data_IF_434414738920
#
_entry.id   IF_434414738920
#
_cell.length_a   1.000
_cell.length_b   1.000
_cell.length_c   1.000
_cell.angle_alpha   90.00
_cell.angle_beta   90.00
_cell.angle_gamma   90.00
#
_symmetry.space_group_name_H-M   'P 1'
#
loop_
_entity.id
_entity.type
_entity.pdbx_description
1 polymer ?
#
# COMPACT_ATOMS: atom_id res chain seq x y z
N UNK A 1 2.70 5.38 0.99
CA UNK A 1 3.26 4.77 0.49
C UNK A 1 4.19 4.94 -0.42
N UNK A 2 4.62 5.78 -1.38
CA UNK A 2 5.83 6.54 -2.31
C UNK A 2 7.36 5.78 -1.65
N UNK A 3 7.66 6.20 -0.72
CA UNK A 3 8.98 6.12 0.05
C UNK A 3 9.09 4.49 -0.02
N UNK A 4 8.28 3.49 1.12
CA UNK A 4 8.37 2.35 0.24
C UNK A 4 8.42 1.94 -0.77
N UNK A 5 7.07 2.28 -1.18
CA UNK A 5 7.01 1.95 -3.00
C UNK A 5 7.97 1.79 -4.10
N UNK A 6 9.00 3.25 -3.95
CA UNK A 6 10.23 3.00 -4.26
C UNK A 6 11.43 1.98 -4.01
N UNK A 7 11.48 1.74 -3.03
CA UNK A 7 12.24 0.75 -2.56
C UNK A 7 12.05 -0.84 -3.02
N UNK A 8 10.83 -0.80 -3.45
CA UNK A 8 10.68 -1.87 -4.24
C UNK A 8 11.37 -2.26 -5.62
N UNK A 9 11.74 -3.57 -5.76
CA UNK A 9 11.81 -4.04 -7.49
C UNK A 9 10.22 -3.87 -8.01
N UNK A 10 10.77 -3.20 -9.68
CA UNK A 10 9.25 -3.07 -10.28
C UNK A 10 8.58 -4.33 -10.50
N UNK A 11 9.30 -5.49 -10.55
CA UNK A 11 8.27 -7.17 -10.44
C UNK A 11 7.34 -7.37 -8.79
N UNK A 12 8.33 -6.64 -7.69
CA UNK A 12 7.21 -6.40 -6.29
C UNK A 12 5.92 -5.25 -6.31
N UNK A 13 6.42 -4.38 -7.57
CA UNK A 13 5.49 -3.10 -7.36
C UNK A 13 4.38 -3.74 -7.56
N UNK A 14 4.21 -4.50 -9.19
CA UNK A 14 2.70 -4.88 -9.52
C UNK A 14 2.33 -5.87 -8.89
N UNK A 15 2.89 -7.41 -7.56
CA UNK A 15 2.54 -7.75 -7.09
C UNK A 15 1.93 -7.48 -5.58
N UNK A 16 1.83 -5.99 -5.19
CA UNK A 16 1.68 -5.14 -4.47
C UNK A 16 0.15 -5.08 -4.82
N UNK A 17 -0.08 -5.45 -5.73
CA UNK A 17 -2.04 -5.21 -6.13
C UNK A 17 -2.81 -6.56 -6.74
N UNK A 18 -4.12 -6.52 -6.68
CA UNK A 18 -4.54 -8.08 -6.68
C UNK A 18 -4.72 -8.34 -8.20
N UNK A 19 -5.00 -7.20 -9.08
CA UNK A 19 -5.21 -7.33 -10.56
C UNK A 19 -4.11 -7.84 -11.28
N UNK A 20 -4.07 -8.44 -12.15
CA UNK A 20 -2.70 -8.88 -12.88
C UNK A 20 -3.05 -8.67 -14.39
N UNK A 21 -4.28 -7.98 -15.00
CA UNK A 21 -4.60 -7.82 -16.53
C UNK A 21 -5.94 -7.29 -16.65
N UNK A 22 -5.74 -6.54 -17.69
CA UNK A 22 -7.21 -6.22 -18.00
C UNK A 22 -8.03 -7.02 -19.17
N UNK A 23 -8.61 -7.50 -18.80
CA UNK A 23 -10.18 -8.17 -20.00
C UNK A 23 -9.98 -7.87 -21.61
N UNK A 24 -9.49 -8.03 -22.84
CA UNK A 24 -9.77 -7.08 -24.08
C UNK A 24 -8.88 -6.82 -24.85
N UNK A 25 -7.85 -6.39 -23.75
CA UNK A 25 -6.36 -5.92 -24.03
C UNK A 25 -5.33 -7.00 -24.39
N UNK A 26 -3.91 -6.15 -25.03
CA UNK A 26 -3.05 -7.02 -25.41
C UNK A 26 -1.94 -7.03 -24.12
N UNK A 27 -1.47 -8.12 -24.03
CA UNK A 27 -0.80 -7.67 -22.46
C UNK A 27 0.32 -6.74 -22.32
N UNK A 28 0.99 -6.43 -23.51
CA UNK A 28 2.09 -5.48 -23.65
C UNK A 28 1.26 -4.26 -22.87
N UNK A 29 -0.41 -3.90 -24.22
CA UNK A 29 -1.21 -2.66 -23.09
C UNK A 29 -1.98 -2.42 -22.02
N UNK A 30 -2.06 -3.95 -21.04
CA UNK A 30 -2.21 -4.19 -20.19
C UNK A 30 -1.63 -3.89 -18.79
N UNK A 31 -0.35 -4.63 -19.37
CA UNK A 31 0.52 -4.02 -18.15
C UNK A 31 1.50 -2.65 -18.36
N UNK A 32 1.32 -1.91 -19.41
CA UNK A 32 1.56 -0.32 -19.44
C UNK A 32 0.67 0.23 -18.50
N UNK A 33 -0.85 0.10 -18.90
CA UNK A 33 -2.22 0.38 -18.31
C UNK A 33 -2.28 -0.13 -16.23
N UNK A 34 -1.94 -1.23 -16.28
CA UNK A 34 -2.31 -1.13 -14.78
C UNK A 34 -0.67 -0.42 -14.26
N UNK A 35 0.37 -0.55 -14.70
CA UNK A 35 1.74 0.19 -14.11
C UNK A 35 0.99 1.70 -14.33
N UNK A 36 0.71 1.90 -15.10
CA UNK A 36 0.42 3.60 -15.01
C UNK A 36 -0.28 3.81 -13.79
N UNK A 37 -1.94 3.43 -13.45
CA UNK A 37 -2.59 3.25 -12.54
C UNK A 37 -2.47 3.11 -11.28
N UNK A 38 -1.47 2.06 -11.03
CA UNK A 38 -0.32 1.54 -9.85
C UNK A 38 0.45 2.92 -9.48
N UNK A 39 1.44 2.95 -10.45
CA UNK A 39 1.68 4.18 -9.54
C UNK A 39 1.14 5.56 -9.56
N UNK A 40 0.54 6.30 -10.55
CA UNK A 40 -0.45 7.40 -10.09
C UNK A 40 -1.07 7.09 -8.44
N UNK A 41 -1.84 6.17 -8.03
CA UNK A 41 -2.34 5.82 -6.49
C UNK A 41 -1.14 5.85 -5.84
N UNK A 42 0.16 5.20 -6.11
CA UNK A 42 1.22 5.05 -5.15
C UNK A 42 1.98 6.30 -5.27
N UNK A 43 2.06 7.26 -5.80
CA UNK A 43 2.93 8.65 -5.54
C UNK A 43 1.99 9.83 -5.45
N UNK A 44 0.31 9.68 -5.68
CA UNK A 44 -0.08 10.87 -5.55
C UNK A 44 -0.51 10.90 -4.01
N UNK A 45 0.35 11.36 -3.47
CA UNK A 45 0.56 11.80 -1.94
C UNK A 45 -0.72 12.38 -1.29
N UNK A 46 -2.06 13.82 -2.33
CA UNK A 46 -2.96 13.99 -2.15
C UNK A 46 -4.38 13.14 -2.00
N UNK A 47 -3.81 11.97 -2.70
CA UNK A 47 -4.71 10.55 -2.34
C UNK A 47 -4.44 9.76 -1.33
N UNK A 48 -3.61 10.06 -0.61
CA UNK A 48 -3.43 9.36 0.82
C UNK A 48 -3.53 10.05 2.10
N UNK A 49 -4.30 9.34 3.07
CA UNK A 49 -4.36 9.18 4.80
C UNK A 49 -3.02 8.40 5.12
N UNK A 50 -2.22 9.38 5.64
CA UNK A 50 -1.20 8.53 7.32
C UNK A 50 -1.72 8.97 8.54
N UNK A 51 -2.01 7.74 8.85
CA UNK A 51 -2.25 7.55 10.53
C UNK A 51 -0.90 7.07 11.28
N UNK A 52 -0.67 8.06 12.36
CA UNK A 52 -0.21 7.80 13.13
C UNK A 52 -0.70 6.87 14.53
N UNK A 53 -0.18 5.60 14.92
CA UNK A 53 -1.35 4.45 15.65
C UNK A 53 -0.39 5.24 17.12
N UNK A 54 -1.29 5.17 17.77
CA UNK A 54 -0.89 5.76 19.50
C UNK A 54 -1.81 4.86 20.35
N UNK A 55 -1.68 4.46 21.56
CA UNK A 55 -2.45 3.51 22.26
C UNK A 55 -3.73 3.33 22.15
N UNK A 56 -4.35 2.67 21.75
CA UNK A 56 -6.27 2.83 21.95
C UNK A 56 -6.39 3.40 20.52
N UNK A 57 -5.34 3.79 19.60
CA UNK A 57 -6.24 4.03 18.02
C UNK A 57 -6.66 3.24 17.33
N UNK A 58 -8.23 3.24 16.75
CA UNK A 58 -8.73 2.16 15.62
C UNK A 58 -8.82 3.28 14.70
N UNK A 59 -8.58 2.63 13.86
CA UNK A 59 -8.88 3.10 12.22
C UNK A 59 -9.41 2.34 11.39
N UNK A 60 -10.68 2.85 10.95
CA UNK A 60 -11.90 2.22 9.64
C UNK A 60 -12.01 2.52 8.77
N UNK A 61 -11.76 1.82 7.60
CA UNK A 61 -11.99 2.63 5.97
C UNK A 61 -12.60 1.27 5.64
N UNK A 62 -13.61 1.75 4.07
CA UNK A 62 -14.25 0.96 3.23
C UNK A 62 -13.34 0.46 2.05
N UNK A 63 -13.39 -0.60 2.37
CA UNK A 63 -12.38 -1.51 1.48
C UNK A 63 -13.25 -1.25 0.27
N UNK A 64 -14.52 -1.17 -0.34
CA UNK A 64 -14.73 -0.55 -1.11
C UNK A 64 -14.05 0.05 -2.49
N UNK A 65 -13.81 1.25 -1.81
CA UNK A 65 -12.96 2.78 -2.56
C UNK A 65 -11.56 2.77 -1.89
N UNK A 66 -11.08 2.02 -0.80
CA UNK A 66 -10.05 2.32 -0.32
C UNK A 66 -9.06 1.05 -0.51
N UNK A 67 -7.72 1.40 -1.16
CA UNK A 67 -6.66 0.39 -1.15
C UNK A 67 -5.52 0.79 0.60
N UNK A 68 -5.44 -0.21 1.06
CA UNK A 68 -4.28 -0.40 1.99
C UNK A 68 -2.92 -0.71 1.58
N UNK A 69 -2.03 -0.08 2.37
CA UNK A 69 -1.08 -0.84 2.30
C UNK A 69 0.25 -0.65 3.91
N UNK A 70 0.44 -1.80 4.72
CA UNK A 70 1.13 -1.27 5.62
C UNK A 70 2.53 -1.15 5.28
N UNK A 71 3.15 0.18 6.00
CA UNK A 71 4.65 0.73 5.75
C UNK A 71 5.00 -0.30 6.71
N UNK A 72 6.32 -1.10 5.70
CA UNK A 72 7.26 -1.74 7.00
C UNK A 72 8.75 -1.22 7.77
N UNK A 73 8.64 0.60 8.33
CA UNK A 73 9.12 1.12 8.34
C UNK A 73 9.28 1.20 10.17
N UNK A 74 10.08 0.13 10.56
CA UNK A 74 10.12 -0.46 12.10
C UNK A 74 11.48 -0.39 12.27
N UNK A 75 12.42 -0.30 13.05
CA UNK A 75 13.75 0.01 13.03
C UNK A 75 14.55 -1.54 13.75
N UNK A 76 13.44 -2.13 14.21
CA UNK A 76 13.61 -3.18 15.29
C UNK A 76 13.48 -4.62 14.82
N UNK A 77 12.82 -4.78 13.18
CA UNK A 77 12.36 -6.42 13.06
C UNK A 77 11.29 -6.91 13.73
N UNK A 78 10.72 -6.33 14.54
CA UNK A 78 9.34 -6.84 15.29
C UNK A 78 7.88 -7.04 14.67
N UNK A 79 7.57 -7.79 14.13
CA UNK A 79 6.49 -7.65 13.68
C UNK A 79 5.12 -7.42 14.52
N UNK A 80 4.99 -6.45 14.42
CA UNK A 80 3.49 -5.53 15.33
C UNK A 80 2.10 -6.13 14.50
N UNK A 81 1.54 -7.19 15.13
CA UNK A 81 -0.13 -7.16 14.37
C UNK A 81 -0.90 -5.88 14.29
N UNK A 82 -1.32 -5.47 13.45
CA UNK A 82 -2.17 -4.21 13.06
C UNK A 82 -3.12 -4.14 14.55
N UNK A 83 -3.09 -3.34 15.42
CA UNK A 83 -3.97 -2.97 16.57
C UNK A 83 -3.54 -3.25 18.11
N UNK A 84 -2.18 -3.50 18.44
CA UNK A 84 -1.64 -3.49 19.69
C UNK A 84 -0.88 -2.72 20.04
N UNK A 85 -1.50 -1.41 20.48
CA UNK A 85 -0.07 -0.70 21.30
C UNK A 85 0.08 -0.97 22.96
N UNK A 86 0.65 -1.99 23.28
CA UNK A 86 0.99 -1.77 24.85
C UNK A 86 1.51 -0.74 25.27
N UNK A 87 0.62 0.01 26.03
CA UNK A 87 1.27 1.52 26.86
C UNK A 87 2.65 0.99 27.51
N UNK A 88 3.91 1.40 27.66
CA UNK A 88 4.39 1.43 28.90
C UNK A 88 3.90 2.17 30.22
N UNK A 89 3.78 1.27 31.20
CA UNK A 89 3.28 1.87 32.56
C UNK A 89 5.09 2.52 32.89
#
# INVERSE_FOLDING_TARGET
MAQAYNRLSPEFRQRLHVTRYIVGYKKEESDYLLKFLYDHIALSQDLQARVRWLPGTVVVWDNRVAAQSALVDWADGQRRPSGQNHAPG
#
